data_IF_639270020509
#
_entry.id   IF_639270020509
#
_cell.length_a   1.000
_cell.length_b   1.000
_cell.length_c   1.000
_cell.angle_alpha   90.00
_cell.angle_beta   90.00
_cell.angle_gamma   90.00
#
_symmetry.space_group_name_H-M   'P 1'
#
loop_
_entity.id
_entity.type
_entity.pdbx_description
1 polymer ?
#
# COMPACT_ATOMS: atom_id res chain seq x y z
N UNK A 1 -18.13 -12.44 1.04
CA UNK A 1 -17.22 -13.02 2.44
C UNK A 1 -16.78 -11.82 2.22
N UNK A 2 -15.93 -11.43 3.53
CA UNK A 2 -14.85 -10.08 3.37
C UNK A 2 -13.65 -10.61 4.53
N UNK A 3 -12.47 -9.92 3.78
CA UNK A 3 -11.08 -9.76 4.31
C UNK A 3 -10.42 -9.10 4.52
N UNK A 4 -9.41 -8.61 4.89
CA UNK A 4 -8.46 -7.89 5.03
C UNK A 4 -7.41 -8.07 3.98
N UNK A 5 -6.66 -7.27 2.78
CA UNK A 5 -5.85 -6.85 1.72
C UNK A 5 -4.91 -6.20 1.24
N UNK A 6 -3.87 -6.11 1.12
CA UNK A 6 -3.05 -6.02 0.90
C UNK A 6 -2.80 -5.47 -0.81
N UNK A 7 -3.27 -3.78 -0.83
CA UNK A 7 -3.70 -3.74 -2.07
C UNK A 7 -2.82 -2.70 -2.30
N UNK A 8 -2.14 -2.47 -4.15
CA UNK A 8 -1.69 -2.03 -4.89
C UNK A 8 -2.26 -0.81 -5.44
N UNK A 9 -2.16 0.49 -5.48
CA UNK A 9 -2.69 1.21 -6.11
C UNK A 9 -1.99 2.03 -7.17
N UNK A 10 -1.60 2.55 -8.30
CA UNK A 10 -0.92 3.00 -9.36
C UNK A 10 -1.35 4.66 -9.13
N UNK A 11 -0.33 5.14 -9.16
CA UNK A 11 -0.53 6.71 -9.12
C UNK A 11 0.21 7.06 -10.41
N UNK A 12 -0.21 7.98 -11.00
CA UNK A 12 -0.17 8.62 -12.46
C UNK A 12 0.21 10.13 -12.18
N UNK A 13 1.10 10.76 -12.14
CA UNK A 13 1.25 12.23 -12.11
C UNK A 13 2.34 12.86 -13.07
N UNK A 14 2.26 13.95 -13.48
CA UNK A 14 2.57 15.04 -14.52
C UNK A 14 3.69 15.18 -13.93
N UNK A 15 5.41 14.91 -13.79
CA UNK A 15 6.63 15.42 -13.44
C UNK A 15 6.12 16.73 -13.89
N UNK A 16 6.64 17.84 -12.89
CA UNK A 16 6.72 19.33 -12.74
C UNK A 16 7.56 19.60 -13.47
N UNK A 17 9.03 18.82 -13.56
CA UNK A 17 10.41 19.10 -14.37
C UNK A 17 10.20 18.84 -15.58
N UNK A 18 9.53 18.00 -16.13
CA UNK A 18 9.87 17.31 -17.47
C UNK A 18 8.57 17.81 -18.57
N UNK A 19 7.45 17.73 -17.61
CA UNK A 19 6.39 17.78 -17.84
C UNK A 19 5.53 15.86 -18.48
N UNK A 20 6.44 14.84 -18.17
CA UNK A 20 6.25 13.56 -18.20
C UNK A 20 5.27 13.10 -17.45
N UNK A 21 4.19 11.97 -18.39
CA UNK A 21 3.41 11.19 -17.35
C UNK A 21 4.74 10.15 -16.45
N UNK A 22 4.80 10.43 -15.46
CA UNK A 22 5.15 9.21 -14.49
C UNK A 22 4.42 8.21 -13.56
N UNK A 23 4.65 7.09 -13.25
CA UNK A 23 4.09 6.16 -12.92
C UNK A 23 4.60 5.97 -10.83
N UNK A 24 3.93 5.83 -9.91
CA UNK A 24 4.49 5.47 -8.73
C UNK A 24 3.05 5.06 -8.27
N UNK A 25 3.54 3.67 -7.20
CA UNK A 25 2.60 2.79 -6.22
C UNK A 25 2.81 3.20 -5.11
N UNK A 26 1.69 2.65 -4.54
CA UNK A 26 1.24 3.27 -3.09
C UNK A 26 0.62 1.47 -2.60
N UNK A 27 0.55 1.31 -1.05
CA UNK A 27 0.24 -0.12 -0.67
C UNK A 27 -0.44 0.38 0.22
N UNK A 28 -2.02 -0.28 1.20
CA UNK A 28 -2.16 0.30 1.69
C UNK A 28 -3.28 -0.90 2.00
N UNK A 29 -3.71 -1.21 3.21
CA UNK A 29 -4.44 -2.30 3.66
C UNK A 29 -6.35 -2.12 3.56
N UNK A 30 -7.03 -2.63 2.48
CA UNK A 30 -8.02 -2.37 1.96
C UNK A 30 -9.39 -3.65 2.85
N UNK A 31 -10.17 -3.49 3.04
CA UNK A 31 -11.29 -4.72 2.68
C UNK A 31 -11.63 -4.63 1.72
N UNK A 32 -11.75 -6.35 1.68
CA UNK A 32 -11.78 -7.03 -0.18
C UNK A 32 -13.11 -7.65 0.07
N UNK A 33 -14.09 -7.23 -0.49
CA UNK A 33 -15.55 -8.31 -0.84
C UNK A 33 -15.08 -9.21 -2.02
N UNK A 34 -15.81 -10.32 -1.59
CA UNK A 34 -15.61 -11.62 -2.28
C UNK A 34 -17.05 -12.09 -2.73
N UNK A 35 -17.34 -12.34 -4.16
CA UNK A 35 -18.53 -13.38 -4.81
C UNK A 35 -17.94 -14.70 -4.05
N UNK A 36 -18.60 -15.88 -4.36
CA UNK A 36 -18.71 -17.14 -4.07
C UNK A 36 -17.87 -17.99 -4.43
N UNK A 37 -17.21 -17.79 -5.70
CA UNK A 37 -16.18 -18.02 -6.10
C UNK A 37 -15.05 -17.70 -5.50
N UNK A 38 -15.23 -16.43 -4.89
CA UNK A 38 -13.62 -16.54 -4.21
C UNK A 38 -12.44 -15.09 -5.31
N UNK A 39 -13.30 -14.60 -5.77
CA UNK A 39 -12.90 -14.00 -6.37
C UNK A 39 -13.56 -12.11 -6.06
N UNK A 40 -12.51 -11.14 -6.10
CA UNK A 40 -12.60 -9.93 -5.69
C UNK A 40 -13.74 -9.06 -6.47
N UNK A 41 -14.79 -8.67 -6.08
CA UNK A 41 -15.44 -8.05 -6.93
C UNK A 41 -15.65 -6.54 -6.30
N UNK A 42 -15.11 -6.21 -4.84
CA UNK A 42 -15.15 -4.37 -4.60
C UNK A 42 -14.06 -4.67 -3.63
N UNK A 43 -13.18 -3.60 -3.37
CA UNK A 43 -12.67 -3.31 -1.88
C UNK A 43 -13.38 -1.71 -1.12
N UNK A 44 -13.01 -1.59 -0.13
CA UNK A 44 -13.10 -0.22 0.45
C UNK A 44 -12.54 0.97 -0.43
N UNK A 45 -12.82 1.91 -0.72
CA UNK A 45 -12.22 3.09 -1.50
C UNK A 45 -11.26 3.59 -0.87
N UNK A 46 -11.23 3.94 0.38
CA UNK A 46 -10.06 4.52 1.34
C UNK A 46 -9.45 3.08 2.31
N UNK A 47 -8.06 3.50 2.60
CA UNK A 47 -7.49 2.17 3.44
C UNK A 47 -8.15 2.17 4.62
N UNK A 48 -8.16 1.25 5.29
CA UNK A 48 -8.98 1.04 6.31
C UNK A 48 -8.16 0.59 7.66
N UNK A 49 -7.91 1.37 9.22
CA UNK A 49 -7.50 2.02 9.76
C UNK A 49 -7.37 0.76 11.07
N UNK A 50 -6.82 0.36 11.97
CA UNK A 50 -6.67 -0.88 12.93
C UNK A 50 -8.05 0.03 13.89
N UNK A 51 -9.29 -0.89 14.27
CA UNK A 51 -10.26 0.08 15.30
C UNK A 51 -10.61 -1.04 16.22
N UNK A 52 -11.36 -0.90 17.04
CA UNK A 52 -12.03 -1.15 18.32
C UNK A 52 -12.64 -0.57 19.17
N UNK A 53 -13.69 -0.95 19.93
CA UNK A 53 -14.40 -0.38 21.21
C UNK A 53 -13.20 -0.29 22.41
N UNK A 54 -12.22 -1.28 22.72
CA UNK A 54 -11.26 -1.68 23.39
C UNK A 54 -9.92 -1.78 23.19
N UNK A 55 -9.20 -2.35 24.19
CA UNK A 55 -8.07 -2.61 23.54
C UNK A 55 -7.54 -3.83 23.09
N UNK A 56 -8.34 -4.74 23.66
CA UNK A 56 -8.45 -5.99 23.15
C UNK A 56 -8.73 -6.22 21.51
N UNK A 57 -10.02 -5.76 21.19
CA UNK A 57 -10.69 -5.33 19.94
C UNK A 57 -9.47 -4.86 18.73
N UNK A 58 -9.20 -3.64 19.28
CA UNK A 58 -8.14 -2.97 18.45
C UNK A 58 -6.57 -3.90 18.34
N UNK A 59 -6.35 -4.78 19.40
CA UNK A 59 -5.43 -5.64 18.94
C UNK A 59 -5.65 -6.63 17.76
N UNK A 60 -6.96 -7.38 18.62
CA UNK A 60 -7.68 -8.25 17.58
C UNK A 60 -7.60 -7.65 15.91
N UNK A 61 -8.06 -7.07 16.03
CA UNK A 61 -8.02 -5.72 14.34
C UNK A 61 -7.03 -5.53 13.72
N UNK A 62 -5.99 -5.05 14.53
CA UNK A 62 -4.20 -5.22 13.99
C UNK A 62 -3.67 -6.78 13.63
N UNK A 63 -4.14 -7.81 14.63
CA UNK A 63 -3.43 -9.08 13.82
C UNK A 63 -4.60 -9.57 12.36
N UNK A 64 -5.45 -8.96 12.90
CA UNK A 64 -6.08 -9.56 11.21
C UNK A 64 -5.63 -8.52 10.08
N UNK A 65 -5.62 -7.41 10.28
CA UNK A 65 -4.58 -6.76 9.16
C UNK A 65 -3.86 -7.61 8.92
N UNK A 66 -2.91 -7.88 10.02
CA UNK A 66 -1.29 -8.25 9.26
C UNK A 66 -1.48 -9.82 8.57
N UNK A 67 -2.85 -10.40 8.87
CA UNK A 67 -2.86 -11.92 8.13
C UNK A 67 -2.82 -11.70 6.75
N UNK A 68 -3.10 -9.85 6.32
CA UNK A 68 -3.22 -9.87 4.70
C UNK A 68 -2.03 -9.64 4.33
N UNK A 69 -0.85 -9.85 4.58
CA UNK A 69 0.42 -10.17 4.25
C UNK A 69 0.69 -11.03 4.16
N UNK A 70 0.29 -12.64 4.21
CA UNK A 70 0.44 -13.53 4.14
C UNK A 70 -0.52 -14.36 2.75
N UNK A 71 -1.16 -12.79 2.21
CA UNK A 71 -2.08 -13.09 1.16
C UNK A 71 -1.28 -12.32 -0.01
N UNK A 72 -1.90 -12.85 -1.62
CA UNK A 72 -1.11 -12.04 -2.78
C UNK A 72 -1.71 -10.11 -2.36
N UNK A 73 -1.00 -9.38 -3.04
CA UNK A 73 -1.44 -8.50 -3.42
C UNK A 73 -2.29 -8.17 -3.94
N UNK A 74 -3.20 -7.74 -4.19
CA UNK A 74 -4.32 -7.19 -4.93
C UNK A 74 -4.43 -5.76 -5.84
N UNK A 75 -4.03 -5.67 -7.45
CA UNK A 75 -4.12 -4.34 -7.87
C UNK A 75 -5.27 -3.46 -7.95
N UNK A 76 -5.43 -2.45 -7.30
CA UNK A 76 -6.55 -1.75 -7.15
C UNK A 76 -7.51 -1.53 -8.61
N UNK A 77 -6.27 -1.41 -9.94
CA UNK A 77 -6.95 -0.89 -11.10
C UNK A 77 -7.57 -2.07 -11.67
N UNK A 78 -7.18 -3.89 -11.22
CA UNK A 78 -7.63 -4.64 -11.85
C UNK A 78 -8.85 -5.01 -10.88
N UNK A 79 -9.38 -4.73 -9.89
CA UNK A 79 -10.89 -4.78 -9.30
C UNK A 79 -12.09 -4.02 -10.24
N UNK A 80 -13.20 -5.00 -10.45
CA UNK A 80 -13.08 -6.60 -9.88
C UNK A 80 -12.29 -7.14 -10.73
N UNK A 81 -12.00 -8.26 -10.04
CA UNK A 81 -11.04 -9.52 -10.89
C UNK A 81 -12.12 -9.89 -12.17
N UNK A 82 -10.97 -10.57 -12.71
CA UNK A 82 -11.17 -11.49 -13.98
C UNK A 82 -12.31 -12.26 -13.71
N UNK A 83 -13.48 -12.94 -13.63
CA UNK A 83 -14.22 -13.69 -13.18
C UNK A 83 -14.90 -13.56 -12.29
N UNK A 84 -14.94 -12.45 -11.87
CA UNK A 84 -16.12 -12.19 -10.90
C UNK A 84 -17.56 -12.04 -11.87
N UNK A 85 -18.94 -12.41 -11.31
CA UNK A 85 -19.88 -12.52 -10.79
C UNK A 85 -20.82 -11.66 -10.31
N UNK A 86 -21.34 -11.04 -10.66
CA UNK A 86 -21.93 -9.29 -9.94
C UNK A 86 -23.56 -9.78 -9.64
N UNK A 87 -23.80 -11.18 -10.21
CA UNK A 87 -25.21 -11.76 -9.73
C UNK A 87 -25.26 -12.63 -8.38
N UNK A 88 -23.94 -12.97 -8.06
CA UNK A 88 -23.59 -13.80 -7.06
C UNK A 88 -23.34 -12.82 -5.81
N UNK A 89 -22.86 -11.61 -6.22
CA UNK A 89 -22.90 -10.35 -5.05
C UNK A 89 -23.80 -10.02 -4.26
N UNK A 90 -24.14 -10.31 -2.62
CA UNK A 90 -25.06 -9.88 -2.52
C UNK A 90 -24.99 -8.30 -1.64
N UNK A 91 -23.43 -7.54 -2.31
CA UNK A 91 -23.88 -5.94 -2.06
C UNK A 91 -24.03 -5.00 -3.22
N UNK A 92 -24.01 -5.54 -4.26
CA UNK A 92 -23.21 -4.51 -5.38
C UNK A 92 -24.51 -4.39 -6.32
N UNK A 93 -26.08 -4.63 -5.57
CA UNK A 93 -26.74 -3.83 -6.30
C UNK A 93 -27.37 -2.66 -5.56
N UNK A 94 -26.83 -2.42 -4.20
CA UNK A 94 -26.74 -0.81 -3.87
C UNK A 94 -26.23 0.17 -3.50
N UNK A 95 -24.76 -0.24 -4.18
CA UNK A 95 -23.52 0.55 -4.37
C UNK A 95 -24.01 1.48 -5.59
N UNK A 96 -24.92 1.09 -6.75
CA UNK A 96 -24.87 1.75 -8.38
C UNK A 96 -25.59 3.07 -7.58
N UNK A 97 -26.46 3.40 -7.30
CA UNK A 97 -27.12 4.26 -7.19
C UNK A 97 -25.97 5.53 -6.07
N UNK A 98 -25.18 5.50 -5.59
CA UNK A 98 -24.55 6.15 -4.86
C UNK A 98 -22.88 6.47 -5.72
N UNK A 99 -22.64 5.71 -6.61
CA UNK A 99 -21.35 6.03 -7.27
C UNK A 99 -21.65 7.67 -8.52
N UNK A 100 -22.73 7.38 -9.09
CA UNK A 100 -23.22 8.58 -9.93
C UNK A 100 -23.28 10.33 -9.35
N UNK A 101 -23.15 10.21 -8.28
CA UNK A 101 -22.79 11.64 -6.68
C UNK A 101 -21.28 11.94 -6.85
N UNK A 102 -20.13 11.18 -6.86
CA UNK A 102 -18.76 10.99 -6.23
C UNK A 102 -18.16 11.78 -7.86
N UNK A 103 -18.89 11.58 -8.76
CA UNK A 103 -17.68 11.83 -9.83
C UNK A 103 -17.55 13.62 -10.41
N UNK A 104 -18.41 13.96 -8.91
CA UNK A 104 -18.35 15.27 -9.61
C UNK A 104 -17.36 16.62 -8.90
N UNK A 105 -16.68 15.67 -8.26
CA UNK A 105 -15.92 16.29 -7.03
C UNK A 105 -14.26 16.41 -7.22
N UNK A 106 -13.55 17.52 -8.11
CA UNK A 106 -11.85 17.47 -8.74
C UNK A 106 -11.55 18.47 -7.71
N UNK A 107 -10.29 17.76 -6.37
CA UNK A 107 -9.74 19.18 -5.54
C UNK A 107 -8.22 18.60 -5.75
N UNK A 108 -7.65 19.62 -6.13
CA UNK A 108 -5.65 20.35 -6.43
C UNK A 108 -5.17 20.14 -5.10
N UNK A 109 -4.11 19.61 -5.01
CA UNK A 109 -3.19 19.38 -4.05
C UNK A 109 -1.87 20.50 -3.68
N UNK A 110 -1.42 20.23 -2.86
CA UNK A 110 -0.30 21.72 -2.53
C UNK A 110 1.40 21.89 -2.84
N UNK A 111 1.40 22.98 -3.96
CA UNK A 111 2.60 23.32 -4.20
C UNK A 111 3.75 22.37 -3.69
N UNK A 112 4.46 21.58 -4.49
CA UNK A 112 5.95 21.02 -4.14
C UNK A 112 7.32 22.41 -4.21
N UNK A 113 7.02 23.41 -5.00
CA UNK A 113 7.94 24.30 -5.29
C UNK A 113 8.33 24.62 -4.31
N UNK A 114 7.88 25.13 -3.09
CA UNK A 114 8.62 25.85 -1.79
C UNK A 114 9.46 24.63 -1.32
N UNK A 115 9.58 23.37 -1.13
CA UNK A 115 10.45 22.01 -0.48
C UNK A 115 11.32 22.00 -1.23
N UNK A 116 11.44 22.31 -2.64
CA UNK A 116 12.80 21.77 -3.73
C UNK A 116 13.53 22.68 -3.53
N UNK A 117 13.82 23.93 -3.21
CA UNK A 117 14.62 25.30 -3.56
C UNK A 117 15.50 25.09 -2.01
N UNK A 118 14.90 24.41 -0.84
CA UNK A 118 15.70 24.53 -0.07
C UNK A 118 17.00 23.05 0.04
N UNK A 119 16.34 22.35 -0.84
CA UNK A 119 16.97 21.40 -0.87
C UNK A 119 18.38 21.15 -1.77
N UNK A 120 17.76 21.58 -3.48
CA UNK A 120 19.07 21.65 -4.22
C UNK A 120 20.33 22.56 -4.28
N UNK A 121 20.00 23.60 -3.02
CA UNK A 121 20.89 24.52 -2.31
C UNK A 121 22.04 23.85 -1.88
N UNK A 122 21.55 22.75 -0.90
CA UNK A 122 22.38 21.97 0.00
C UNK A 122 23.06 21.21 -0.39
N UNK A 123 22.91 19.99 -1.62
CA UNK A 123 23.24 18.85 -1.94
C UNK A 123 23.68 18.88 -3.63
N UNK A 124 23.59 19.89 -4.62
CA UNK A 124 23.94 19.84 -5.52
C UNK A 124 22.78 18.99 -6.40
N UNK A 125 23.33 18.81 -8.12
CA UNK A 125 22.31 18.39 -8.70
C UNK A 125 22.21 16.42 -8.81
N UNK A 126 21.19 16.54 -8.42
CA UNK A 126 20.17 15.24 -8.63
C UNK A 126 19.96 14.72 -9.49
N UNK A 127 20.49 13.34 -9.47
CA UNK A 127 20.17 12.00 -11.05
C UNK A 127 19.02 11.36 -10.22
N UNK A 128 17.69 12.05 -11.16
CA UNK A 128 16.46 12.16 -10.96
C UNK A 128 15.95 11.14 -12.07
N UNK A 129 16.83 10.37 -12.54
CA UNK A 129 16.30 9.08 -13.87
C UNK A 129 16.92 8.02 -12.80
N UNK A 130 18.22 8.01 -12.82
CA UNK A 130 18.65 6.69 -12.19
C UNK A 130 17.89 6.48 -10.77
N UNK A 131 17.91 7.83 -9.92
CA UNK A 131 16.94 7.45 -8.47
C UNK A 131 15.57 6.62 -8.75
N UNK A 132 15.00 7.20 -10.26
CA UNK A 132 13.73 6.75 -10.28
C UNK A 132 13.76 5.18 -10.49
N UNK A 133 14.89 4.74 -11.44
CA UNK A 133 14.83 3.19 -12.09
C UNK A 133 15.56 2.56 -10.65
N UNK A 134 16.23 2.89 -9.71
CA UNK A 134 16.35 1.96 -8.75
C UNK A 134 15.31 2.03 -7.97
N UNK A 135 14.44 2.95 -7.64
CA UNK A 135 13.11 2.92 -6.83
C UNK A 135 12.27 1.91 -7.24
N UNK A 136 12.51 2.09 -8.84
CA UNK A 136 11.36 0.71 -9.43
C UNK A 136 11.96 -0.61 -9.42
N UNK A 137 13.39 -0.44 -9.10
CA UNK A 137 14.25 -1.78 -9.34
C UNK A 137 13.77 -2.30 -7.96
N UNK A 138 13.88 -1.32 -6.67
CA UNK A 138 13.93 -2.23 -5.56
C UNK A 138 12.14 -2.31 -5.13
N UNK A 139 11.49 -1.73 -5.81
CA UNK A 139 9.85 -1.72 -5.44
C UNK A 139 9.81 -3.37 -6.04
N UNK A 140 10.03 -3.75 -6.95
CA UNK A 140 9.98 -5.38 -8.08
C UNK A 140 10.59 -6.30 -6.77
N UNK A 141 11.38 -5.92 -6.22
CA UNK A 141 12.11 -6.58 -5.45
C UNK A 141 11.54 -7.30 -4.21
N UNK A 142 11.27 -5.93 -3.98
CA UNK A 142 10.24 -6.28 -2.44
C UNK A 142 9.24 -6.73 -2.64
N UNK A 143 8.33 -6.97 -3.58
CA UNK A 143 7.08 -7.17 -4.01
C UNK A 143 7.61 -9.09 -4.28
N UNK A 144 8.65 -9.11 -4.89
CA UNK A 144 9.29 -10.27 -5.02
C UNK A 144 9.13 -11.33 -3.95
N UNK A 145 10.08 -10.30 -2.74
CA UNK A 145 10.30 -10.93 -1.59
C UNK A 145 8.91 -11.31 -0.74
N UNK A 146 8.74 -10.18 -1.09
CA UNK A 146 6.77 -10.41 -0.28
C UNK A 146 6.00 -12.13 -0.88
N UNK A 147 6.13 -12.10 -2.10
CA UNK A 147 5.61 -13.16 -2.80
C UNK A 147 6.28 -14.56 -2.60
N UNK A 148 7.17 -14.61 -2.10
CA UNK A 148 8.37 -15.71 -2.14
C UNK A 148 8.50 -16.64 -0.26
N UNK A 149 8.39 -15.01 0.45
CA UNK A 149 8.72 -15.38 2.03
C UNK A 149 7.35 -15.16 2.44
N UNK A 150 6.58 -14.36 2.51
CA UNK A 150 5.42 -14.37 3.38
C UNK A 150 3.66 -15.00 2.62
N UNK A 151 3.58 -15.20 1.07
CA UNK A 151 2.05 -15.38 1.07
C UNK A 151 2.08 -17.04 0.90
N UNK A 152 0.82 -17.50 1.37
CA UNK A 152 0.77 -19.05 1.45
C UNK A 152 0.79 -19.46 2.96
N UNK A 153 1.36 -18.45 3.58
CA UNK A 153 2.15 -19.01 4.93
C UNK A 153 0.89 -19.26 5.86
N UNK A 154 0.36 -20.47 6.26
CA UNK A 154 -1.17 -20.85 6.76
C UNK A 154 -1.20 -20.31 8.56
N UNK A 155 0.08 -20.32 8.75
CA UNK A 155 -0.14 -20.48 10.38
C UNK A 155 0.08 -18.96 10.58
N UNK A 156 -0.81 -17.96 11.59
CA UNK A 156 -0.36 -16.48 11.78
C UNK A 156 0.89 -16.62 12.23
N UNK A 157 1.19 -17.28 13.50
CA UNK A 157 2.28 -17.05 14.42
C UNK A 157 3.85 -17.30 13.67
N UNK A 158 3.47 -17.78 12.23
CA UNK A 158 4.93 -17.86 11.45
C UNK A 158 4.89 -17.17 10.88
N UNK A 159 3.48 -16.30 10.28
CA UNK A 159 3.60 -14.92 9.40
C UNK A 159 4.26 -14.10 10.51
N UNK A 160 3.67 -13.67 11.66
CA UNK A 160 3.89 -12.94 12.37
C UNK A 160 5.60 -12.64 12.91
N UNK A 161 6.05 -13.80 13.04
CA UNK A 161 7.89 -13.92 13.37
C UNK A 161 8.20 -13.52 12.22
N UNK A 162 7.75 -13.99 10.74
CA UNK A 162 8.63 -13.88 9.55
C UNK A 162 8.50 -11.79 9.56
N UNK A 163 7.31 -11.55 9.60
CA UNK A 163 7.16 -10.36 9.57
C UNK A 163 7.96 -9.35 10.72
N UNK A 164 8.12 -9.90 11.84
CA UNK A 164 9.02 -9.62 12.72
C UNK A 164 10.57 -9.60 12.58
N UNK A 165 11.39 -10.39 11.89
CA UNK A 165 12.32 -10.95 10.93
C UNK A 165 12.79 -9.76 10.60
N UNK A 166 11.90 -9.67 9.28
CA UNK A 166 12.06 -8.75 8.31
C UNK A 166 12.28 -7.27 9.27
N UNK A 167 11.38 -6.92 9.76
CA UNK A 167 11.16 -5.54 10.05
C UNK A 167 12.68 -5.68 11.04
N UNK A 168 13.61 -6.23 11.74
CA UNK A 168 14.60 -6.23 12.11
C UNK A 168 16.02 -6.34 11.59
N UNK A 169 15.68 -6.71 10.24
CA UNK A 169 17.05 -6.49 9.22
C UNK A 169 16.75 -5.13 8.79
N UNK A 170 15.93 -4.37 8.39
CA UNK A 170 15.43 -3.42 8.14
C UNK A 170 16.21 -2.36 9.36
N UNK A 171 15.68 -2.61 10.17
CA UNK A 171 16.27 -1.52 11.77
C UNK A 171 17.76 -1.85 11.62
N UNK A 172 18.22 -2.95 11.22
CA UNK A 172 19.71 -3.34 11.24
C UNK A 172 20.32 -2.41 9.53
N UNK A 173 20.00 -2.38 8.81
CA UNK A 173 20.11 -2.24 7.64
C UNK A 173 20.10 -0.74 7.54
N UNK A 174 19.09 -0.14 8.08
CA UNK A 174 19.02 1.69 8.33
C UNK A 174 19.96 2.45 9.14
N UNK A 175 20.09 1.67 10.13
CA UNK A 175 21.02 1.94 11.48
C UNK A 175 22.47 1.96 10.47
N UNK A 176 22.98 1.36 9.60
CA UNK A 176 23.71 1.23 8.66
C UNK A 176 24.45 2.01 7.85
N UNK A 177 23.28 2.23 7.07
CA UNK A 177 23.07 3.20 6.23
C UNK A 177 22.83 4.62 6.27
N UNK A 178 21.99 4.81 7.70
CA UNK A 178 21.66 6.43 8.08
C UNK A 178 22.12 6.50 9.56
N UNK A 179 23.03 5.92 10.09
CA UNK A 179 23.61 6.22 11.75
C UNK A 179 23.31 7.70 12.05
N UNK A 180 22.77 8.45 11.42
CA UNK A 180 22.57 9.64 12.40
C UNK A 180 21.24 9.78 12.71
N UNK A 181 20.27 8.41 12.09
CA UNK A 181 18.59 8.85 12.86
C UNK A 181 18.86 8.32 14.52
N UNK A 182 19.75 7.89 14.86
CA UNK A 182 19.91 6.59 15.91
C UNK A 182 20.87 7.60 16.47
N UNK A 183 22.04 8.35 16.76
CA UNK A 183 22.75 8.92 17.58
C UNK A 183 21.98 9.71 18.71
N UNK A 184 22.04 9.47 20.06
CA UNK A 184 21.28 10.03 20.94
C UNK A 184 21.31 11.12 21.29
N UNK A 185 21.98 12.30 20.61
CA UNK A 185 21.99 13.90 20.45
C UNK A 185 20.76 14.53 20.11
N UNK A 186 19.55 13.76 20.23
CA UNK A 186 18.85 14.70 20.08
C UNK A 186 17.75 14.36 20.78
N UNK A 187 17.46 13.36 21.71
CA UNK A 187 16.48 12.68 23.03
C UNK A 187 16.23 13.15 23.66
#
# INVERSE_FOLDING_TARGET
>A
MWNYRVVRKRNVYIDPRDQRERVDYTYAIHEAYYDKNGHVGAITQDPVEPFGENIEELRHSWIMMAEAFGQPILDYDNIPEQGYDRKEDPIGSVLDERLEEFEASNKIGVPWEHVKKELEEKWGPFDHEGYRKRIEEERIEKESIHSDAFIGTPILKDLINKMYSDYEQNIERDRTENPWKYSAEDA
#
